data_IF_941966695571
#
_entry.id   IF_941966695571
#
_cell.length_a   1.000
_cell.length_b   1.000
_cell.length_c   1.000
_cell.angle_alpha   90.00
_cell.angle_beta   90.00
_cell.angle_gamma   90.00
#
_symmetry.space_group_name_H-M   'P 1'
#
loop_
_entity.id
_entity.type
_entity.pdbx_description
1 polymer ?
#
# COMPACT_ATOMS: atom_id res chain seq x y z
N UNK A 1 -4.09 9.35 -33.34
CA UNK A 1 -5.04 8.56 -33.22
C UNK A 1 -4.32 7.26 -32.78
N UNK A 2 -3.42 6.96 -32.26
CA UNK A 2 -2.90 5.50 -32.16
C UNK A 2 -2.85 5.17 -30.68
N UNK A 3 -3.41 6.18 -29.61
CA UNK A 3 -3.66 6.01 -28.18
C UNK A 3 -4.43 5.67 -27.05
N UNK A 4 -5.78 6.16 -28.10
CA UNK A 4 -7.63 6.33 -27.64
C UNK A 4 -7.34 4.56 -27.61
N UNK A 5 -8.04 3.79 -26.37
CA UNK A 5 -8.73 2.94 -26.30
C UNK A 5 -10.20 2.67 -27.31
N UNK A 6 -10.72 1.36 -27.62
CA UNK A 6 -11.55 1.83 -28.19
C UNK A 6 -12.96 2.56 -27.77
N UNK A 7 -13.11 2.00 -26.47
CA UNK A 7 -14.43 3.07 -26.01
C UNK A 7 -13.86 4.57 -26.17
N UNK A 8 -13.04 5.23 -25.62
CA UNK A 8 -12.20 6.51 -26.12
C UNK A 8 -12.72 6.74 -27.29
N UNK A 9 -12.35 5.79 -28.64
CA UNK A 9 -12.09 6.33 -30.00
C UNK A 9 -13.52 6.38 -30.20
N UNK A 10 -14.39 5.18 -29.62
CA UNK A 10 -15.84 5.36 -30.21
C UNK A 10 -16.49 6.74 -29.54
N UNK A 11 -16.36 7.07 -28.42
CA UNK A 11 -17.50 8.34 -28.40
C UNK A 11 -16.91 9.40 -28.54
N UNK A 12 -15.30 9.94 -28.77
CA UNK A 12 -14.36 10.98 -29.81
C UNK A 12 -15.32 10.82 -31.14
N UNK A 13 -15.46 9.52 -31.88
CA UNK A 13 -16.13 9.57 -33.55
C UNK A 13 -17.55 10.34 -33.18
N UNK A 14 -18.18 9.40 -31.92
CA UNK A 14 -19.54 9.93 -32.34
C UNK A 14 -20.02 11.74 -31.99
N UNK A 15 -18.69 11.58 -31.11
CA UNK A 15 -19.19 13.55 -30.93
C UNK A 15 -18.58 14.51 -32.24
N UNK A 16 -18.01 13.91 -33.03
CA UNK A 16 -17.51 14.85 -33.67
C UNK A 16 -17.84 14.43 -35.22
N UNK A 17 -18.43 13.39 -35.85
CA UNK A 17 -19.51 13.15 -36.71
C UNK A 17 -21.17 13.06 -36.14
N UNK A 18 -21.16 13.53 -34.92
CA UNK A 18 -22.78 13.33 -35.00
C UNK A 18 -23.28 12.11 -35.11
N UNK A 19 -22.88 11.12 -36.12
CA UNK A 19 -23.40 9.76 -36.42
C UNK A 19 -23.34 8.59 -35.52
N UNK A 20 -24.48 7.44 -35.54
CA UNK A 20 -24.26 6.57 -34.60
C UNK A 20 -24.59 5.55 -35.41
N UNK A 21 -23.12 4.62 -35.45
CA UNK A 21 -23.42 3.97 -36.40
C UNK A 21 -23.66 2.31 -35.83
N UNK A 22 -23.26 2.20 -34.48
CA UNK A 22 -23.18 0.62 -34.03
C UNK A 22 -22.92 0.58 -32.62
N UNK A 23 -23.71 0.03 -31.71
CA UNK A 23 -23.39 -0.02 -30.14
C UNK A 23 -22.28 -0.29 -29.86
N UNK A 24 -21.56 0.00 -28.82
CA UNK A 24 -20.57 -0.05 -28.30
C UNK A 24 -19.71 -1.23 -28.41
N UNK A 25 -20.60 -2.55 -27.77
CA UNK A 25 -20.62 -3.84 -28.01
C UNK A 25 -20.53 -4.43 -29.12
N UNK A 26 -21.30 -4.44 -30.27
CA UNK A 26 -21.14 -4.72 -31.62
C UNK A 26 -19.69 -4.43 -32.00
N UNK A 27 -19.59 -3.20 -31.75
CA UNK A 27 -17.99 -2.33 -32.18
C UNK A 27 -17.39 -3.46 -31.71
N UNK A 28 -16.51 -3.84 -30.34
CA UNK A 28 -15.86 -4.93 -29.65
C UNK A 28 -16.18 -6.02 -30.24
N UNK A 29 -17.46 -6.70 -30.49
CA UNK A 29 -17.09 -8.01 -31.56
C UNK A 29 -16.94 -7.75 -32.76
N UNK A 30 -17.20 -6.71 -33.51
CA UNK A 30 -16.55 -7.01 -34.83
C UNK A 30 -14.84 -6.74 -34.84
N UNK A 31 -14.68 -5.79 -33.88
CA UNK A 31 -12.72 -5.51 -33.73
C UNK A 31 -12.12 -6.89 -33.22
N UNK A 32 -12.83 -7.97 -32.11
CA UNK A 32 -12.50 -9.37 -31.80
C UNK A 32 -12.86 -10.14 -33.10
N UNK A 33 -13.80 -10.03 -34.20
CA UNK A 33 -13.64 -11.39 -35.05
C UNK A 33 -12.12 -10.95 -36.22
N UNK A 34 -12.10 -9.61 -35.90
CA UNK A 34 -11.16 -9.20 -36.77
C UNK A 34 -9.46 -9.85 -36.01
N UNK A 35 -9.19 -9.46 -34.79
CA UNK A 35 -8.16 -9.58 -34.24
C UNK A 35 -7.25 -8.43 -33.93
N UNK A 36 -8.73 -7.62 -33.88
CA UNK A 36 -7.77 -5.86 -34.20
C UNK A 36 -8.11 -5.56 -32.58
N UNK A 37 -8.61 -6.62 -31.64
CA UNK A 37 -8.85 -6.08 -30.02
C UNK A 37 -7.75 -6.53 -29.09
N UNK A 38 -6.66 -6.59 -29.56
CA UNK A 38 -5.35 -7.22 -29.12
C UNK A 38 -4.76 -6.68 -27.71
N UNK A 39 -4.76 -6.96 -26.97
CA UNK A 39 -4.07 -5.92 -25.23
C UNK A 39 -3.06 -5.40 -25.88
N UNK A 40 -3.00 -3.85 -25.45
CA UNK A 40 -1.48 -3.28 -25.60
C UNK A 40 -0.80 -3.95 -25.05
N UNK A 41 0.39 -4.21 -25.68
CA UNK A 41 1.36 -4.46 -25.36
C UNK A 41 1.99 -3.74 -24.01
N UNK A 42 2.46 -4.34 -22.71
CA UNK A 42 2.74 -3.53 -21.69
C UNK A 42 3.59 -2.27 -22.10
N UNK A 43 3.58 -1.46 -21.51
CA UNK A 43 4.13 0.42 -21.90
C UNK A 43 5.56 -0.79 -21.62
N UNK A 44 5.56 -0.92 -20.27
CA UNK A 44 7.09 -1.44 -19.23
C UNK A 44 7.21 -3.03 -20.14
N UNK A 45 8.68 -3.44 -20.41
CA UNK A 45 8.87 -4.95 -19.76
C UNK A 45 8.75 -5.22 -18.53
N UNK A 46 7.82 -5.87 -17.92
CA UNK A 46 7.76 -7.12 -16.61
C UNK A 46 9.01 -7.09 -15.94
N UNK A 47 9.61 -6.39 -15.03
CA UNK A 47 10.31 -6.34 -13.83
C UNK A 47 10.79 -8.04 -13.43
N UNK A 48 11.14 -8.40 -13.26
CA UNK A 48 11.46 -9.83 -12.78
C UNK A 48 11.58 -9.30 -11.16
N UNK A 49 10.64 -9.91 -10.56
CA UNK A 49 10.17 -9.52 -9.06
C UNK A 49 10.87 -10.10 -8.14
N UNK A 50 12.19 -9.74 -7.55
CA UNK A 50 13.21 -10.65 -6.91
C UNK A 50 11.95 -11.25 -5.57
N UNK A 51 12.08 -12.53 -5.22
CA UNK A 51 11.01 -12.79 -3.76
C UNK A 51 11.75 -11.65 -2.73
N UNK A 52 10.32 -11.47 -2.16
CA UNK A 52 10.58 -10.31 -0.59
C UNK A 52 11.64 -11.37 -0.09
N UNK A 53 12.02 -10.37 0.84
CA UNK A 53 13.25 -10.70 2.05
C UNK A 53 11.69 -11.12 3.15
N UNK A 54 12.50 -12.84 3.37
CA UNK A 54 11.43 -12.87 4.34
C UNK A 54 12.21 -12.62 5.63
N UNK A 55 11.93 -12.30 6.60
CA UNK A 55 12.30 -12.22 8.23
C UNK A 55 11.76 -13.36 9.06
N UNK A 56 12.26 -14.24 9.17
CA UNK A 56 12.35 -14.98 10.76
C UNK A 56 12.79 -14.26 11.92
N UNK A 57 12.23 -14.46 12.84
CA UNK A 57 12.83 -14.13 14.25
C UNK A 57 12.73 -15.57 15.03
N UNK A 58 14.32 -15.27 15.66
CA UNK A 58 14.35 -16.74 16.74
C UNK A 58 14.14 -16.24 18.16
N UNK A 59 13.76 -15.11 18.19
CA UNK A 59 13.42 -14.71 20.08
C UNK A 59 12.58 -13.52 19.66
N UNK A 60 11.88 -12.83 20.95
CA UNK A 60 11.33 -11.86 20.97
C UNK A 60 11.79 -10.58 20.68
N UNK A 61 12.01 -9.65 20.55
CA UNK A 61 11.73 -8.47 20.25
C UNK A 61 12.92 -8.29 18.75
N UNK A 62 13.27 -8.96 17.87
CA UNK A 62 13.85 -9.02 17.01
C UNK A 62 13.34 -8.42 15.43
N UNK A 63 12.25 -9.17 15.30
CA UNK A 63 10.84 -8.43 14.38
C UNK A 63 9.88 -8.11 14.54
N UNK A 64 9.44 -6.79 14.40
CA UNK A 64 7.91 -6.82 14.47
C UNK A 64 7.15 -6.27 13.60
N UNK A 65 6.03 -6.62 13.36
CA UNK A 65 4.93 -6.30 12.15
C UNK A 65 4.30 -4.89 12.78
N UNK A 66 4.13 -3.87 11.93
CA UNK A 66 3.29 -2.46 12.10
C UNK A 66 2.20 -2.39 10.96
N UNK A 67 0.89 -2.28 11.83
CA UNK A 67 -0.06 -2.31 10.65
C UNK A 67 -0.65 -1.08 11.24
N UNK A 68 -1.75 -0.60 10.30
CA UNK A 68 -2.74 0.82 10.62
C UNK A 68 -4.18 0.42 9.91
N UNK A 69 -4.76 0.03 10.50
CA UNK A 69 -6.27 -0.58 10.14
C UNK A 69 -7.00 0.52 10.23
N UNK A 70 -8.09 0.52 9.50
CA UNK A 70 -9.04 1.81 9.39
C UNK A 70 -10.40 1.33 9.94
N UNK A 71 -10.58 2.19 11.01
CA UNK A 71 -11.91 1.46 11.87
C UNK A 71 -13.33 3.06 11.60
N UNK A 72 -14.12 2.43 10.76
CA UNK A 72 -14.95 3.14 10.81
C UNK A 72 -15.94 3.69 12.65
N UNK A 73 -15.87 4.70 12.76
CA UNK A 73 -17.06 5.33 13.25
C UNK A 73 -18.52 4.33 13.45
N UNK A 74 -19.01 4.36 14.59
CA UNK A 74 -20.44 3.99 14.70
C UNK A 74 -21.04 4.68 14.62
N UNK A 75 -21.06 6.06 15.04
CA UNK A 75 -21.68 7.48 15.85
C UNK A 75 -21.83 8.31 14.46
N UNK A 76 -20.63 8.24 13.74
CA UNK A 76 -20.46 9.31 12.48
C UNK A 76 -20.29 8.69 11.22
N UNK A 77 -21.45 9.46 10.10
CA UNK A 77 -21.27 8.51 9.35
C UNK A 77 -20.04 9.18 8.35
N UNK A 78 -19.16 8.28 7.87
CA UNK A 78 -18.05 8.99 6.78
C UNK A 78 -17.15 9.21 7.83
N UNK A 79 -16.93 9.29 9.30
CA UNK A 79 -15.63 9.19 10.17
C UNK A 79 -14.86 8.01 10.20
N UNK A 80 -13.63 8.44 10.21
CA UNK A 80 -12.85 6.70 10.34
C UNK A 80 -11.77 7.19 11.67
N UNK A 81 -11.75 6.06 12.22
CA UNK A 81 -10.41 6.08 13.20
C UNK A 81 -9.65 5.15 12.77
N UNK A 82 -8.11 5.13 13.32
CA UNK A 82 -6.97 4.67 13.12
C UNK A 82 -6.27 3.66 13.67
N UNK A 83 -6.60 2.97 13.91
CA UNK A 83 -5.88 1.59 14.79
C UNK A 83 -4.43 1.40 14.13
N UNK A 84 -3.18 1.67 14.92
CA UNK A 84 -1.85 1.29 15.12
C UNK A 84 -1.90 0.10 16.14
N UNK A 85 -1.28 -0.73 14.97
CA UNK A 85 -0.72 -2.08 15.83
C UNK A 85 0.23 -2.60 15.59
N UNK A 86 1.41 -2.99 16.48
CA UNK A 86 2.58 -4.13 16.53
C UNK A 86 2.58 -5.17 17.35
N UNK A 87 2.96 -6.06 16.44
CA UNK A 87 2.69 -7.69 16.78
C UNK A 87 4.62 -8.04 16.78
N UNK A 88 4.92 -8.54 17.29
CA UNK A 88 5.96 -9.83 17.55
C UNK A 88 6.12 -10.64 16.97
N UNK A 89 6.76 -10.70 16.05
CA UNK A 89 6.93 -12.02 14.98
C UNK A 89 6.99 -13.28 16.00
N UNK A 90 7.80 -13.27 16.64
CA UNK A 90 8.14 -14.68 17.31
C UNK A 90 7.16 -14.95 18.57
N UNK A 91 6.76 -14.00 19.36
CA UNK A 91 6.05 -14.19 20.54
C UNK A 91 4.61 -14.14 20.20
N UNK A 92 4.48 -13.51 18.50
CA UNK A 92 3.10 -13.33 18.43
C UNK A 92 2.27 -12.37 19.40
N UNK A 93 2.87 -11.96 20.58
CA UNK A 93 2.30 -10.55 21.04
C UNK A 93 1.88 -9.38 20.70
N UNK A 94 0.50 -8.50 20.92
CA UNK A 94 0.77 -7.39 20.89
C UNK A 94 1.79 -6.81 21.48
N UNK A 95 2.61 -6.12 20.85
CA UNK A 95 3.41 -5.34 21.56
C UNK A 95 3.23 -4.03 22.33
N UNK A 96 2.12 -3.25 20.79
CA UNK A 96 1.21 -1.99 21.41
C UNK A 96 0.64 -1.71 20.33
N UNK A 97 -1.11 -1.22 21.00
CA UNK A 97 -2.08 -1.08 19.81
C UNK A 97 -2.50 0.21 20.33
N UNK A 98 -2.83 1.19 19.54
CA UNK A 98 -3.88 2.54 20.08
C UNK A 98 -4.25 2.91 18.67
N UNK A 99 -5.56 3.23 18.94
CA UNK A 99 -6.07 4.33 18.08
C UNK A 99 -6.31 6.12 17.83
N UNK A 100 -6.53 6.10 16.91
CA UNK A 100 -5.92 7.67 16.81
C UNK A 100 -6.99 8.25 15.59
N UNK A 101 -7.36 9.28 15.53
CA UNK A 101 -8.09 10.21 15.16
C UNK A 101 -7.67 10.58 13.09
N UNK A 102 -6.48 10.47 13.05
CA UNK A 102 -5.87 10.59 12.00
C UNK A 102 -4.59 9.94 11.73
N UNK A 103 -4.73 9.35 10.28
CA UNK A 103 -3.23 8.71 9.69
C UNK A 103 -1.86 9.48 9.70
N UNK A 104 -1.34 9.84 10.41
CA UNK A 104 0.04 10.95 10.21
C UNK A 104 1.21 10.54 10.61
N UNK A 105 2.41 11.10 10.71
CA UNK A 105 3.56 10.98 10.84
C UNK A 105 4.00 11.22 12.39
N UNK A 106 3.71 12.23 13.10
CA UNK A 106 3.57 12.36 14.41
C UNK A 106 3.24 11.37 15.19
N UNK A 107 2.16 11.00 15.19
CA UNK A 107 1.22 9.71 16.04
C UNK A 107 2.01 8.39 15.49
N UNK A 108 2.50 8.21 14.35
CA UNK A 108 3.35 6.77 14.18
C UNK A 108 4.94 7.35 15.18
N UNK A 109 5.93 8.28 14.80
CA UNK A 109 6.97 8.53 15.91
C UNK A 109 6.25 8.50 17.28
N UNK A 110 5.26 8.99 17.59
CA UNK A 110 4.81 8.82 19.30
C UNK A 110 4.72 7.16 19.33
N UNK A 111 4.24 7.04 18.50
CA UNK A 111 3.63 5.62 18.77
C UNK A 111 4.76 4.16 18.99
N UNK A 112 5.81 4.62 17.59
CA UNK A 112 6.81 3.60 17.71
C UNK A 112 7.98 4.21 18.17
N UNK A 113 8.18 5.20 18.98
CA UNK A 113 9.05 5.86 20.31
C UNK A 113 8.71 5.19 21.55
N UNK A 114 7.48 5.36 22.14
CA UNK A 114 6.61 4.52 23.01
C UNK A 114 7.06 3.58 23.28
N UNK A 115 6.73 2.59 21.88
CA UNK A 115 7.15 0.79 21.94
C UNK A 115 8.89 0.82 22.21
N UNK A 116 9.54 1.42 21.60
CA UNK A 116 10.62 1.29 21.70
C UNK A 116 11.45 1.59 22.98
N UNK A 117 11.15 2.43 23.56
CA UNK A 117 11.01 3.32 25.20
C UNK A 117 10.77 1.97 26.16
N UNK A 118 9.46 1.21 25.66
CA UNK A 118 8.85 -0.15 26.83
C UNK A 118 9.86 -0.93 27.04
N UNK A 119 10.40 -1.38 25.65
CA UNK A 119 10.72 -2.44 25.48
C UNK A 119 11.84 -2.59 25.39
N UNK A 120 12.57 -1.67 26.02
CA UNK A 120 14.62 -1.13 26.08
C UNK A 120 14.62 -1.67 24.37
N UNK A 121 14.66 -1.49 23.55
CA UNK A 121 14.83 -1.77 22.46
C UNK A 121 16.32 -1.26 21.93
N UNK A 122 17.05 -1.98 21.67
CA UNK A 122 19.12 -1.62 21.76
C UNK A 122 18.92 -1.29 19.86
N UNK A 123 19.95 -0.23 19.46
CA UNK A 123 20.47 -0.43 18.72
C UNK A 123 20.71 -1.71 17.84
N UNK A 124 20.40 -1.38 16.32
CA UNK A 124 20.90 -2.98 15.47
C UNK A 124 19.89 -4.07 16.29
N UNK A 125 18.87 -3.92 17.05
CA UNK A 125 18.19 -5.82 17.82
C UNK A 125 17.00 -6.05 16.95
N UNK A 126 16.34 -4.48 16.57
CA UNK A 126 15.06 -5.16 15.77
C UNK A 126 14.79 -4.81 14.51
N UNK A 127 13.87 -5.54 13.84
CA UNK A 127 13.91 -4.89 12.41
C UNK A 127 12.06 -5.01 12.44
N UNK A 128 11.93 -3.67 12.17
CA UNK A 128 10.42 -3.36 12.31
C UNK A 128 9.81 -3.23 10.62
N UNK A 129 8.96 -4.60 10.18
CA UNK A 129 8.39 -4.96 8.69
C UNK A 129 7.06 -3.97 9.01
N UNK A 130 6.87 -3.12 7.98
CA UNK A 130 5.12 -2.62 7.35
C UNK A 130 4.52 -2.53 6.13
N UNK A 131 3.64 -2.21 5.39
CA UNK A 131 2.88 -2.27 4.46
C UNK A 131 3.71 -0.90 4.18
N UNK A 132 3.34 -0.21 2.45
CA UNK A 132 3.64 0.70 2.11
C UNK A 132 3.08 1.93 2.46
N UNK A 133 2.38 2.12 3.56
CA UNK A 133 1.62 3.25 3.87
C UNK A 133 2.44 4.85 4.37
N UNK A 134 1.50 5.62 3.92
CA UNK A 134 2.23 7.13 3.71
C UNK A 134 2.81 7.21 5.07
N UNK A 135 2.11 7.30 6.56
CA UNK A 135 2.85 7.78 7.50
C UNK A 135 4.08 6.58 7.67
N UNK A 136 4.44 5.81 7.47
CA UNK A 136 4.63 4.40 7.40
C UNK A 136 6.54 4.96 6.93
N UNK A 137 5.74 5.98 5.35
CA UNK A 137 7.34 5.93 4.81
C UNK A 137 7.76 7.78 5.35
N UNK A 138 7.10 8.10 5.89
CA UNK A 138 6.94 9.52 6.04
C UNK A 138 8.58 9.76 6.55
N UNK A 139 8.87 11.15 6.38
CA UNK A 139 10.82 11.11 6.58
C UNK A 139 10.88 10.87 8.40
N UNK A 140 10.00 11.67 9.05
CA UNK A 140 9.71 11.96 10.59
C UNK A 140 10.57 10.13 10.68
N UNK A 141 8.93 9.32 10.24
CA UNK A 141 8.96 7.86 10.66
C UNK A 141 10.47 7.38 11.09
N UNK A 142 11.16 7.36 9.57
CA UNK A 142 12.17 7.13 8.97
C UNK A 142 13.46 7.13 9.86
N UNK A 143 13.60 8.73 10.15
CA UNK A 143 14.58 9.45 10.84
C UNK A 143 14.61 8.59 12.61
N UNK A 144 13.49 8.56 12.95
CA UNK A 144 13.22 8.04 13.83
C UNK A 144 13.83 6.74 14.28
N UNK A 145 13.65 5.70 13.15
CA UNK A 145 13.56 4.56 12.88
C UNK A 145 15.64 4.72 12.82
N UNK A 146 15.70 5.41 11.77
CA UNK A 146 17.47 5.43 11.94
C UNK A 146 18.09 6.09 13.34
N UNK A 147 17.53 7.01 13.78
CA UNK A 147 18.02 7.17 15.43
C UNK A 147 18.48 6.22 16.12
N UNK A 148 17.47 5.54 15.98
CA UNK A 148 17.40 4.23 16.77
C UNK A 148 18.35 3.26 16.31
N UNK A 149 18.33 3.02 15.38
CA UNK A 149 19.63 1.76 14.72
C UNK A 149 18.55 1.04 14.54
N UNK A 150 17.31 0.93 13.97
CA UNK A 150 16.35 0.28 13.85
C UNK A 150 16.21 -0.24 12.00
N UNK A 151 16.05 -1.29 11.79
CA UNK A 151 16.40 -1.69 10.49
C UNK A 151 14.59 -1.54 10.00
N UNK A 152 14.64 -0.94 8.98
CA UNK A 152 13.41 -1.08 8.11
C UNK A 152 13.08 -1.63 7.01
N UNK A 153 12.00 -2.08 7.12
CA UNK A 153 11.23 -3.35 5.87
C UNK A 153 10.39 -3.08 5.56
N UNK A 154 9.43 -3.02 4.02
CA UNK A 154 8.03 -3.19 4.11
C UNK A 154 8.00 -3.49 2.82
N UNK A 155 6.79 -4.64 2.62
CA UNK A 155 6.24 -4.82 1.57
C UNK A 155 6.21 -4.38 0.35
N UNK A 156 6.74 -5.43 -0.96
CA UNK A 156 6.83 -4.74 -2.20
C UNK A 156 5.04 -4.38 -2.91
N UNK A 157 4.73 -3.67 -3.24
CA UNK A 157 3.86 -3.37 -4.13
C UNK A 157 3.22 -4.39 -5.32
#
# INVERSE_FOLDING_TARGET
MRDLSLTQAFYKLLDENKEYWCSLSTLYRLFRARGLNARRAPTREARRRSKPTAYSAEKPNEVWTWDITYLRSSKYTGRFYYAYVIVDVYSRMVVSARVFEADNADFAVRFLGDAFRRYGIKPGQLVVHSDNGASMKAAPTLALLEKNGITFSHSRL
#
